data_IF_696896069186
#
_entry.id   IF_696896069186
#
_cell.length_a   1.000
_cell.length_b   1.000
_cell.length_c   1.000
_cell.angle_alpha   90.00
_cell.angle_beta   90.00
_cell.angle_gamma   90.00
#
_symmetry.space_group_name_H-M   'P 1'
#
loop_
_entity.id
_entity.type
_entity.pdbx_description
1 polymer ?
#
# COMPACT_ATOMS: atom_id res chain seq x y z
N UNK A 1 8.82 13.12 -3.72
CA UNK A 1 8.38 12.03 -3.19
C UNK A 1 9.07 10.94 -4.15
N UNK A 2 9.17 10.84 -5.67
CA UNK A 2 9.85 9.61 -6.38
C UNK A 2 10.93 8.90 -5.64
N UNK A 3 11.92 9.76 -5.02
CA UNK A 3 13.35 8.74 -4.60
C UNK A 3 13.02 8.33 -3.38
N UNK A 4 12.11 8.70 -2.82
CA UNK A 4 11.47 7.61 -1.32
C UNK A 4 10.57 6.22 -1.97
N UNK A 5 10.01 5.95 -2.98
CA UNK A 5 9.71 5.20 -3.67
C UNK A 5 10.58 4.12 -4.51
N UNK A 6 11.41 4.50 -4.98
CA UNK A 6 12.19 4.11 -5.69
C UNK A 6 13.71 3.66 -5.46
N UNK A 7 13.75 4.15 -3.97
CA UNK A 7 14.84 3.57 -3.38
C UNK A 7 14.68 2.44 -2.31
N UNK A 8 15.10 1.08 -2.95
CA UNK A 8 14.76 0.28 -2.30
C UNK A 8 14.47 0.43 -0.51
N UNK A 9 15.53 0.81 -0.46
CA UNK A 9 16.42 0.84 1.41
C UNK A 9 15.33 1.96 2.22
N UNK A 10 14.49 2.72 1.38
CA UNK A 10 13.61 3.58 2.13
C UNK A 10 12.28 2.70 2.37
N UNK A 11 11.81 2.45 1.09
CA UNK A 11 10.63 1.97 1.00
C UNK A 11 10.62 1.00 -0.61
N UNK A 12 9.71 -0.33 -0.41
CA UNK A 12 9.46 -1.29 -1.50
C UNK A 12 8.26 -0.62 -2.40
N UNK A 13 7.62 0.53 -2.14
CA UNK A 13 6.50 0.96 -2.92
C UNK A 13 6.33 0.71 -4.48
N UNK A 14 7.52 1.11 -5.06
CA UNK A 14 7.78 0.78 -6.44
C UNK A 14 8.61 -0.72 -6.39
N UNK A 15 9.82 -1.35 -6.00
CA UNK A 15 10.02 -2.47 -6.01
C UNK A 15 9.57 -3.57 -5.83
N UNK A 16 8.01 -3.61 -5.39
CA UNK A 16 7.13 -5.18 -4.88
C UNK A 16 6.51 -5.15 -6.19
N UNK A 17 6.25 -3.60 -7.45
CA UNK A 17 5.82 -4.18 -8.71
C UNK A 17 6.75 -4.40 -9.78
N UNK A 18 8.50 -4.16 -9.41
CA UNK A 18 9.33 -4.51 -10.44
C UNK A 18 9.54 -6.28 -10.34
N UNK A 19 9.38 -6.70 -8.94
CA UNK A 19 9.35 -8.07 -8.32
C UNK A 19 8.21 -8.92 -8.80
N UNK A 20 6.86 -8.09 -8.79
CA UNK A 20 5.67 -9.00 -9.45
C UNK A 20 5.62 -8.81 -11.12
N UNK A 21 6.00 -7.96 -11.84
CA UNK A 21 6.40 -7.63 -13.44
C UNK A 21 7.61 -8.95 -13.59
N UNK A 22 8.17 -9.72 -12.38
CA UNK A 22 9.39 -10.53 -13.00
C UNK A 22 10.80 -9.86 -13.21
N UNK A 23 11.25 -8.64 -13.21
CA UNK A 23 11.61 -7.46 -13.39
C UNK A 23 13.17 -7.48 -12.34
N UNK A 24 12.70 -7.81 -11.43
CA UNK A 24 13.32 -8.07 -10.09
C UNK A 24 13.46 -9.30 -9.28
N UNK A 25 14.13 -9.83 -8.83
CA UNK A 25 14.42 -10.71 -8.13
C UNK A 25 14.16 -10.43 -6.54
N UNK A 26 13.25 -10.84 -5.36
CA UNK A 26 13.21 -10.44 -3.93
C UNK A 26 11.80 -11.19 -3.66
N UNK A 27 11.52 -10.70 -2.07
CA UNK A 27 10.09 -10.89 -1.70
C UNK A 27 9.80 -9.38 -1.53
N UNK A 28 8.28 -9.69 -0.92
CA UNK A 28 7.10 -8.14 -0.85
C UNK A 28 7.71 -7.73 0.33
N UNK A 29 7.95 -6.59 0.27
CA UNK A 29 7.99 -5.75 1.82
C UNK A 29 7.51 -4.85 1.80
N UNK A 30 6.85 -4.46 3.19
CA UNK A 30 6.08 -3.77 3.47
C UNK A 30 4.46 -3.97 4.28
N UNK A 31 3.73 -3.24 4.78
CA UNK A 31 2.35 -3.34 4.54
C UNK A 31 1.32 -3.93 3.38
N UNK A 32 0.52 -5.51 3.87
CA UNK A 32 -0.01 -5.82 2.67
C UNK A 32 -1.33 -4.72 2.18
N UNK A 33 -1.03 -3.39 1.98
CA UNK A 33 -2.21 -2.42 1.43
C UNK A 33 -0.77 -1.35 0.99
N UNK A 34 0.05 -1.48 0.57
CA UNK A 34 1.71 -0.62 -0.01
C UNK A 34 1.04 -0.50 -0.76
N UNK A 35 0.52 -1.33 -2.10
CA UNK A 35 0.26 -0.72 -3.35
C UNK A 35 -0.70 0.12 -3.98
N UNK A 36 -1.62 0.49 -2.45
CA UNK A 36 -2.81 1.34 -2.12
C UNK A 36 -1.91 2.84 -2.01
N UNK A 37 -1.01 2.65 -1.71
CA UNK A 37 -0.46 4.25 -1.64
C UNK A 37 0.71 4.26 -2.81
N UNK A 38 1.22 3.40 -3.45
CA UNK A 38 1.42 3.87 -4.87
C UNK A 38 0.38 4.14 -6.12
N UNK A 39 -0.71 3.74 -5.78
CA UNK A 39 -2.05 4.29 -6.47
C UNK A 39 -2.59 5.38 -6.29
N UNK A 40 -2.20 6.08 -5.05
CA UNK A 40 -2.38 7.35 -4.52
C UNK A 40 -1.52 8.50 -5.09
N UNK A 41 -0.36 8.04 -5.17
CA UNK A 41 0.88 8.74 -5.24
C UNK A 41 0.88 9.06 -7.33
N UNK A 42 0.15 8.06 -7.54
CA UNK A 42 -0.24 8.18 -9.15
C UNK A 42 -1.28 8.93 -9.12
N UNK A 43 -1.96 8.82 -8.50
CA UNK A 43 -3.44 9.50 -8.41
C UNK A 43 -2.92 11.35 -9.01
N UNK A 44 -2.02 11.47 -7.55
CA UNK A 44 -1.80 12.58 -7.22
C UNK A 44 -0.70 13.23 -8.48
N UNK A 45 -0.17 12.25 -9.07
CA UNK A 45 1.00 12.73 -10.11
C UNK A 45 0.35 13.30 -11.31
N UNK A 46 -1.44 12.21 -11.92
CA UNK A 46 -2.06 12.72 -12.90
C UNK A 46 -2.79 13.85 -12.27
N UNK A 47 -3.41 14.48 -10.88
CA UNK A 47 -2.96 15.44 -10.79
C UNK A 47 -2.75 16.64 -11.24
N UNK A 48 -1.34 17.06 -10.67
CA UNK A 48 -0.47 17.62 -10.68
C UNK A 48 0.05 17.72 -12.46
N UNK A 49 -0.15 16.69 -12.91
CA UNK A 49 0.33 17.17 -14.59
C UNK A 49 -0.42 17.90 -15.41
N UNK A 50 -2.14 17.25 -15.01
CA UNK A 50 -2.92 18.14 -15.64
C UNK A 50 -2.80 19.26 -15.40
N UNK A 51 -2.22 20.26 -14.35
CA UNK A 51 -1.76 21.73 -13.90
C UNK A 51 -0.51 22.28 -14.97
N UNK A 52 0.37 21.39 -14.81
CA UNK A 52 2.02 21.49 -15.06
C UNK A 52 2.53 21.17 -16.35
N UNK A 53 1.71 19.91 -17.21
CA UNK A 53 1.74 19.35 -18.15
C UNK A 53 3.31 19.29 -18.23
N UNK A 54 4.28 19.20 -17.16
CA UNK A 54 5.64 18.82 -17.09
C UNK A 54 5.95 17.32 -17.74
N UNK A 55 6.82 17.33 -18.62
CA UNK A 55 6.74 16.28 -19.55
C UNK A 55 7.76 14.73 -18.63
N UNK A 56 8.49 15.49 -17.14
CA UNK A 56 9.11 14.66 -16.93
C UNK A 56 8.41 13.46 -16.15
N UNK A 57 7.02 14.19 -15.09
CA UNK A 57 5.98 13.53 -14.85
C UNK A 57 5.43 12.66 -15.37
N UNK A 58 5.00 13.06 -16.90
CA UNK A 58 4.40 12.29 -17.73
C UNK A 58 5.14 10.85 -18.09
N UNK A 59 6.85 11.03 -18.02
CA UNK A 59 7.74 9.63 -18.63
C UNK A 59 7.80 9.03 -16.93
N UNK A 60 7.62 9.57 -15.69
CA UNK A 60 7.46 9.22 -14.79
C UNK A 60 6.07 7.94 -14.43
N UNK A 61 5.33 8.60 -14.64
CA UNK A 61 3.47 8.16 -14.83
C UNK A 61 4.13 6.60 -15.90
N UNK A 62 4.22 7.05 -17.03
CA UNK A 62 4.23 5.85 -18.13
C UNK A 62 5.41 4.72 -17.99
N UNK A 63 6.69 5.16 -17.08
CA UNK A 63 7.48 4.18 -16.16
C UNK A 63 6.13 3.15 -15.19
N UNK A 64 5.50 3.48 -14.17
CA UNK A 64 4.93 3.20 -13.29
C UNK A 64 3.82 2.32 -13.81
N UNK A 65 3.15 2.86 -15.04
CA UNK A 65 1.84 2.16 -15.90
C UNK A 65 2.34 0.42 -16.49
N UNK A 66 3.50 1.09 -16.91
CA UNK A 66 4.51 -0.55 -17.43
C UNK A 66 4.30 -1.69 -16.78
N UNK A 67 4.89 -1.28 -15.06
CA UNK A 67 5.01 -1.78 -14.25
C UNK A 67 4.13 -2.52 -13.81
N UNK A 68 3.29 -1.97 -13.53
CA UNK A 68 1.22 -1.99 -13.05
C UNK A 68 1.57 -3.06 -14.47
N UNK A 69 1.50 -2.70 -15.51
CA UNK A 69 0.79 -3.34 -16.53
C UNK A 69 1.37 -5.13 -16.85
N UNK A 70 3.01 -5.31 -16.10
CA UNK A 70 3.54 -6.56 -16.26
C UNK A 70 2.99 -6.92 -15.30
N UNK A 71 2.65 -6.53 -13.85
CA UNK A 71 2.38 -7.03 -12.57
C UNK A 71 0.99 -7.49 -12.62
N UNK A 72 0.29 -7.34 -13.51
CA UNK A 72 -1.04 -7.65 -13.86
C UNK A 72 -1.59 -9.08 -14.44
N UNK A 73 -2.06 -9.75 -13.62
CA UNK A 73 -2.35 -10.79 -14.05
C UNK A 73 -3.10 -11.16 -15.28
N UNK A 74 -3.10 -12.33 -16.11
CA UNK A 74 -4.48 -12.31 -17.46
C UNK A 74 -5.34 -12.32 -17.19
N UNK A 75 -6.23 -12.64 -15.68
CA UNK A 75 -7.57 -12.37 -15.55
C UNK A 75 -7.74 -11.14 -14.66
N UNK A 76 -6.59 -9.93 -15.05
CA UNK A 76 -7.08 -8.66 -14.32
C UNK A 76 -6.91 -8.44 -13.13
N UNK A 77 -6.53 -9.53 -12.29
CA UNK A 77 -6.27 -9.31 -10.56
C UNK A 77 -4.50 -9.04 -10.68
N UNK A 78 -4.80 -8.03 -9.81
CA UNK A 78 -3.10 -6.92 -9.43
C UNK A 78 -3.44 -6.79 -8.00
N UNK A 79 -2.34 -7.62 -7.13
CA UNK A 79 -1.82 -7.33 -5.58
C UNK A 79 -0.24 -8.19 -5.53
N UNK A 80 0.51 -7.26 -5.37
CA UNK A 80 1.98 -7.93 -5.45
C UNK A 80 2.49 -8.65 -4.41
N UNK A 81 1.83 -9.06 -2.88
CA UNK A 81 1.90 -9.71 -2.27
C UNK A 81 1.59 -10.72 -2.81
N UNK A 82 0.78 -11.31 -3.39
CA UNK A 82 -0.14 -12.35 -4.06
C UNK A 82 0.81 -12.76 -5.03
N UNK A 83 0.82 -11.81 -6.19
CA UNK A 83 1.33 -12.36 -7.26
C UNK A 83 3.15 -12.67 -6.90
N UNK A 84 3.89 -12.09 -6.12
CA UNK A 84 5.14 -12.51 -5.70
C UNK A 84 4.69 -14.00 -5.00
N UNK A 85 4.27 -14.00 -3.74
CA UNK A 85 4.08 -15.34 -3.71
C UNK A 85 3.98 -16.67 -4.70
N UNK A 86 2.80 -16.42 -5.29
CA UNK A 86 2.49 -17.64 -6.43
C UNK A 86 3.89 -17.45 -7.70
N UNK A 87 4.20 -16.66 -7.90
CA UNK A 87 5.68 -16.21 -8.67
C UNK A 87 6.80 -17.53 -8.22
N UNK A 88 6.93 -17.25 -6.08
CA UNK A 88 7.69 -18.20 -5.62
C UNK A 88 7.41 -19.93 -6.12
N UNK A 89 5.75 -19.68 -6.24
CA UNK A 89 5.40 -21.33 -5.77
C UNK A 89 5.58 -22.02 -7.40
N UNK A 90 6.31 -20.91 -8.20
CA UNK A 90 5.98 -21.13 -9.50
C UNK A 90 4.96 -21.77 -10.65
N UNK A 91 4.25 -20.74 -9.94
CA UNK A 91 2.84 -20.89 -10.96
C UNK A 91 2.97 -19.43 -11.59
N UNK A 92 2.58 -19.67 -13.25
CA UNK A 92 2.47 -18.89 -13.89
C UNK A 92 1.09 -18.30 -13.79
N UNK A 93 1.14 -16.68 -13.33
CA UNK A 93 0.05 -16.06 -13.11
C UNK A 93 -0.31 -15.46 -14.40
N UNK A 94 0.52 -14.97 -15.53
CA UNK A 94 0.00 -14.16 -16.62
C UNK A 94 -0.45 -15.42 -17.58
N UNK A 95 -0.36 -16.95 -17.39
CA UNK A 95 -1.19 -17.62 -18.09
C UNK A 95 -2.52 -17.33 -18.09
N UNK A 96 -3.61 -17.28 -19.34
CA UNK A 96 -4.75 -17.54 -19.20
C UNK A 96 -4.30 -19.42 -18.97
N UNK A 97 -4.87 -19.67 -17.43
CA UNK A 97 -5.62 -20.99 -17.59
C UNK A 97 -7.32 -21.14 -18.26
N UNK A 98 -7.37 -21.87 -19.47
CA UNK A 98 -9.01 -22.03 -20.42
C UNK A 98 -9.58 -22.54 -19.17
N UNK A 99 -10.30 -21.41 -18.07
CA UNK A 99 -11.54 -21.36 -16.98
C UNK A 99 -12.86 -21.56 -17.95
N UNK A 100 -12.74 -22.61 -18.38
CA UNK A 100 -14.03 -23.17 -19.02
C UNK A 100 -15.14 -23.54 -17.61
N UNK A 101 -14.45 -24.09 -16.79
CA UNK A 101 -14.97 -25.16 -15.36
C UNK A 101 -15.83 -24.36 -14.08
N UNK A 102 -14.77 -22.66 -14.46
CA UNK A 102 -15.77 -22.21 -12.93
C UNK A 102 -16.10 -20.83 -13.24
N UNK A 103 -17.12 -20.74 -14.49
CA UNK A 103 -17.92 -19.48 -14.95
C UNK A 103 -19.30 -19.62 -14.20
N UNK A 104 -19.04 -19.57 -12.51
CA UNK A 104 -20.11 -19.32 -11.90
C UNK A 104 -20.48 -17.81 -12.45
N UNK A 105 -21.57 -17.40 -12.97
CA UNK A 105 -22.18 -16.19 -12.80
C UNK A 105 -22.82 -15.96 -11.76
N UNK A 106 -22.25 -16.20 -10.47
CA UNK A 106 -22.96 -15.74 -9.51
C UNK A 106 -22.00 -15.25 -8.48
N UNK A 107 -22.98 -14.54 -7.55
CA UNK A 107 -22.38 -13.87 -6.31
C UNK A 107 -22.53 -14.23 -5.07
N UNK A 108 -21.54 -15.79 -5.37
CA UNK A 108 -21.08 -16.94 -4.35
C UNK A 108 -20.05 -16.95 -3.86
N UNK A 109 -19.68 -16.02 -2.61
CA UNK A 109 -18.04 -16.18 -2.22
C UNK A 109 -18.53 -17.47 -0.91
N UNK A 110 -17.41 -18.33 -1.26
CA UNK A 110 -16.66 -19.52 -0.62
C UNK A 110 -17.15 -21.06 -1.11
N UNK A 111 -16.41 -21.62 -1.32
CA UNK A 111 -17.02 -22.92 -1.29
C UNK A 111 -17.54 -23.49 0.54
N UNK A 112 -18.60 -24.22 -0.17
CA UNK A 112 -19.42 -24.75 1.10
C UNK A 112 -18.71 -24.78 2.98
N UNK A 113 -17.33 -24.82 2.71
CA UNK A 113 -16.46 -25.38 4.07
C UNK A 113 -15.46 -23.97 4.34
N UNK A 114 -15.64 -22.89 3.43
CA UNK A 114 -14.08 -21.99 3.75
C UNK A 114 -14.92 -21.01 4.22
N UNK A 115 -14.00 -20.44 5.29
CA UNK A 115 -14.19 -18.95 6.04
C UNK A 115 -13.22 -18.16 4.84
N UNK A 116 -14.34 -17.45 3.76
CA UNK A 116 -13.46 -16.61 2.37
C UNK A 116 -13.31 -15.55 3.59
N UNK A 117 -11.87 -14.82 2.76
CA UNK A 117 -11.50 -13.50 3.01
C UNK A 117 -12.65 -12.24 3.21
N UNK A 118 -13.89 -12.97 2.40
CA UNK A 118 -14.74 -11.42 2.87
C UNK A 118 -15.69 -12.20 3.80
N UNK A 119 -16.19 -13.48 4.32
CA UNK A 119 -16.78 -13.28 5.72
C UNK A 119 -16.90 -12.60 6.70
N UNK A 120 -15.95 -11.76 7.22
CA UNK A 120 -15.81 -10.27 7.50
C UNK A 120 -15.91 -9.14 7.65
N UNK A 121 -16.84 -8.43 7.65
CA UNK A 121 -17.29 -7.09 7.52
C UNK A 121 -16.10 -6.06 8.35
N UNK A 122 -15.18 -6.26 8.98
CA UNK A 122 -14.25 -6.26 9.37
C UNK A 122 -12.78 -5.76 8.48
N UNK A 123 -12.97 -6.86 7.73
CA UNK A 123 -11.79 -7.19 6.39
C UNK A 123 -11.45 -5.62 5.67
N UNK A 124 -13.53 -5.02 5.02
CA UNK A 124 -13.15 -3.94 4.64
C UNK A 124 -12.47 -2.79 4.99
N UNK A 125 -12.82 -2.86 6.69
CA UNK A 125 -12.80 -1.47 7.51
C UNK A 125 -11.15 -1.76 7.80
N UNK A 126 -10.58 -3.03 8.38
CA UNK A 126 -8.98 -3.06 8.37
C UNK A 126 -8.44 -2.26 7.13
N UNK A 127 -8.83 -2.46 5.89
CA UNK A 127 -8.03 -2.44 5.28
C UNK A 127 -7.59 -0.59 4.83
N UNK A 128 -8.88 0.37 5.40
CA UNK A 128 -9.11 1.41 5.28
C UNK A 128 -8.43 1.86 6.49
N UNK A 129 -8.17 1.50 7.51
CA UNK A 129 -8.29 2.31 8.91
C UNK A 129 -6.48 1.06 9.55
N UNK A 130 -5.77 1.89 8.95
CA UNK A 130 -4.52 1.44 9.48
C UNK A 130 -4.47 1.60 10.96
N UNK A 131 -4.61 0.56 11.54
CA UNK A 131 -4.51 1.08 12.95
C UNK A 131 -3.06 0.38 13.29
N UNK A 132 -2.55 1.35 13.19
CA UNK A 132 -1.02 1.68 14.30
C UNK A 132 -0.34 0.64 15.14
N UNK A 133 -0.15 -0.52 14.96
CA UNK A 133 0.10 -2.11 15.33
C UNK A 133 1.59 -2.86 14.90
N UNK A 134 2.19 -1.96 14.04
CA UNK A 134 3.60 -2.89 14.15
C UNK A 134 4.54 -1.66 13.44
N UNK A 135 4.77 -1.02 14.71
CA UNK A 135 6.33 -0.04 15.16
C UNK A 135 6.76 -0.38 16.08
N UNK A 136 7.19 -1.49 16.21
CA UNK A 136 8.04 -1.87 17.48
C UNK A 136 9.65 -0.76 17.34
N UNK A 137 9.21 0.11 17.85
CA UNK A 137 10.11 0.80 18.66
C UNK A 137 10.32 1.23 20.35
N UNK A 138 11.10 1.04 20.23
CA UNK A 138 12.03 0.43 22.22
C UNK A 138 11.77 1.88 22.86
N UNK A 139 11.03 1.44 23.74
CA UNK A 139 10.98 1.96 25.37
C UNK A 139 12.08 3.27 25.67
N UNK A 140 11.67 4.40 25.50
CA UNK A 140 12.63 5.27 26.39
C UNK A 140 11.13 6.18 27.02
N UNK A 141 11.01 5.62 28.53
CA UNK A 141 9.91 6.33 29.41
C UNK A 141 10.96 7.63 29.31
N UNK A 142 9.42 8.91 29.02
CA UNK A 142 9.48 9.82 29.66
C UNK A 142 8.39 10.36 30.90
N UNK A 143 8.09 10.26 31.66
CA UNK A 143 7.03 10.54 32.68
C UNK A 143 6.76 11.73 33.06
N UNK A 144 5.50 11.86 32.61
CA UNK A 144 4.44 13.26 32.55
C UNK A 144 3.78 12.90 34.00
N UNK A 145 4.04 14.06 35.02
CA UNK A 145 3.12 13.64 36.02
C UNK A 145 2.58 15.23 36.24
N UNK A 146 1.57 15.32 36.11
CA UNK A 146 0.27 16.12 36.23
C UNK A 146 0.06 16.08 37.58
N UNK A 147 -0.07 17.07 38.20
CA UNK A 147 -0.83 17.10 39.44
C UNK A 147 -0.96 18.86 40.21
N UNK A 148 -2.19 19.09 39.96
CA UNK A 148 -2.58 20.32 40.85
C UNK A 148 -2.75 21.33 40.55
N UNK A 149 -3.82 22.58 39.80
CA UNK A 149 -4.76 23.63 41.02
C UNK A 149 -3.85 24.09 41.93
N UNK A 150 -3.82 25.36 41.84
CA UNK A 150 -4.60 26.71 42.20
C UNK A 150 -3.42 27.86 42.25
N UNK A 151 -4.55 28.98 41.83
CA UNK A 151 -4.41 30.58 42.19
C UNK A 151 -3.38 30.84 42.80
N UNK A 152 -2.40 32.03 41.85
CA UNK A 152 -1.89 33.24 43.14
C UNK A 152 -1.91 34.45 42.28
N UNK A 153 -2.56 35.76 42.87
CA UNK A 153 -2.49 36.44 41.76
C UNK A 153 -1.17 37.54 41.62
N UNK A 154 -1.34 38.49 41.31
CA UNK A 154 -0.53 40.11 41.33
C UNK A 154 0.90 40.21 40.22
N UNK A 155 0.69 41.41 39.43
CA UNK A 155 1.17 42.58 39.24
C UNK A 155 2.78 42.59 38.97
N UNK A 156 3.07 42.91 37.88
CA UNK A 156 3.78 44.32 37.30
C UNK A 156 3.79 44.48 36.25
N UNK A 157 4.74 45.49 35.88
CA UNK A 157 4.62 46.31 34.66
C UNK A 157 5.71 46.28 33.49
N UNK A 158 5.36 46.59 32.31
CA UNK A 158 6.17 47.19 31.16
C UNK A 158 6.38 48.78 31.91
N UNK A 159 7.71 49.18 32.00
CA UNK A 159 8.18 50.50 31.66
C UNK A 159 9.79 50.64 31.17
N UNK A 160 10.55 51.02 30.14
CA UNK A 160 11.62 52.05 30.05
C UNK A 160 12.24 51.90 28.67
#
# INVERSE_FOLDING_TARGET
>A
MWKTWDTPEVSHGFRNFEIAAGDAEGEHWGPSFHDGDMYKWFEACASVYAVTHDQKLDALMDCFIAEVAKAQRADGYIHTPVVIDECHKGIDTHALKDRKDEAEIGITVGGKDEKGAFASRLNFETYNLGTSDDCRYRTLACHRQEDSLQLCTSRQPIFL
#
